data_IF_367938990472
#
_entry.id   IF_367938990472
#
_cell.length_a   1.000
_cell.length_b   1.000
_cell.length_c   1.000
_cell.angle_alpha   90.00
_cell.angle_beta   90.00
_cell.angle_gamma   90.00
#
_symmetry.space_group_name_H-M   'P 1'
#
loop_
_entity.id
_entity.type
_entity.pdbx_description
1 polymer ?
#
# COMPACT_ATOMS: atom_id res chain seq x y z
N UNK A 1 17.73 27.54 -36.75
CA UNK A 1 17.57 26.64 -37.75
C UNK A 1 16.28 25.99 -37.48
N UNK A 2 15.88 25.65 -38.22
CA UNK A 2 14.89 23.64 -37.76
C UNK A 2 15.68 22.88 -39.27
N UNK A 3 15.64 21.52 -38.28
CA UNK A 3 15.44 20.19 -39.33
C UNK A 3 14.39 19.63 -39.95
N UNK A 4 14.08 19.44 -40.66
CA UNK A 4 12.68 19.29 -41.13
C UNK A 4 13.46 17.92 -42.31
N UNK A 5 12.67 17.06 -41.98
CA UNK A 5 12.29 15.69 -42.85
C UNK A 5 13.62 14.56 -43.43
N UNK A 6 13.57 13.60 -44.06
CA UNK A 6 12.39 13.42 -44.70
C UNK A 6 11.63 11.18 -43.86
N UNK A 7 10.69 11.21 -44.51
CA UNK A 7 9.55 9.66 -44.59
C UNK A 7 10.50 9.39 -45.24
N UNK A 8 10.60 7.85 -45.37
CA UNK A 8 10.76 6.84 -46.69
C UNK A 8 9.44 5.90 -46.22
N UNK A 9 8.97 5.94 -47.11
CA UNK A 9 8.06 4.64 -47.65
C UNK A 9 8.92 3.35 -48.26
N UNK A 10 8.60 2.75 -47.87
CA UNK A 10 9.17 0.78 -48.79
C UNK A 10 7.31 0.23 -48.96
N UNK A 11 7.63 -0.29 -49.93
CA UNK A 11 6.22 -1.12 -50.50
C UNK A 11 5.88 -2.42 -49.92
N UNK A 12 4.59 -2.61 -50.00
CA UNK A 12 3.85 -4.22 -49.75
C UNK A 12 4.43 -4.88 -50.16
N UNK A 13 4.56 -6.10 -49.73
CA UNK A 13 4.76 -7.98 -50.03
C UNK A 13 3.34 -8.14 -49.85
N UNK A 14 2.26 -8.39 -50.44
CA UNK A 14 0.94 -9.29 -50.26
C UNK A 14 1.83 -10.61 -50.31
N UNK A 15 1.21 -11.49 -49.20
CA UNK A 15 0.99 -12.67 -49.23
C UNK A 15 -0.47 -12.91 -48.95
N UNK A 16 -1.59 -13.46 -49.57
CA UNK A 16 -2.58 -14.18 -49.50
C UNK A 16 -2.63 -15.15 -48.72
N UNK A 17 -2.75 -15.81 -47.69
CA UNK A 17 -2.56 -17.49 -47.56
C UNK A 17 -4.38 -17.51 -46.69
N UNK A 18 -5.01 -18.56 -47.60
CA UNK A 18 -6.50 -18.79 -46.72
C UNK A 18 -6.88 -19.11 -45.86
N UNK A 19 -7.49 -18.57 -45.22
CA UNK A 19 -8.93 -19.22 -44.60
C UNK A 19 -7.92 -20.79 -43.87
N UNK A 20 -8.31 -20.18 -42.59
CA UNK A 20 -8.83 -21.19 -41.27
C UNK A 20 -7.90 -20.56 -40.06
N UNK A 21 -8.12 -19.65 -39.47
CA UNK A 21 -7.69 -18.59 -38.40
C UNK A 21 -8.30 -18.16 -37.68
N UNK A 22 -9.58 -17.50 -37.93
CA UNK A 22 -10.08 -16.43 -36.98
C UNK A 22 -10.48 -16.97 -35.81
N UNK A 23 -10.68 -18.27 -34.99
CA UNK A 23 -11.64 -18.41 -34.05
C UNK A 23 -10.46 -19.02 -32.75
N UNK A 24 -8.78 -18.88 -33.13
CA UNK A 24 -8.64 -19.12 -32.27
C UNK A 24 -7.11 -18.24 -31.52
N UNK A 25 -7.45 -16.68 -31.61
CA UNK A 25 -6.84 -15.50 -31.98
C UNK A 25 -7.71 -14.84 -31.02
N UNK A 26 -9.18 -15.12 -31.18
CA UNK A 26 -10.17 -14.04 -30.11
C UNK A 26 -10.09 -14.65 -28.58
N UNK A 27 -9.86 -16.06 -28.14
CA UNK A 27 -9.89 -16.82 -27.14
C UNK A 27 -8.85 -16.64 -26.22
N UNK A 28 -7.37 -16.10 -26.93
CA UNK A 28 -6.36 -15.38 -26.22
C UNK A 28 -6.04 -14.49 -25.74
N UNK A 29 -6.92 -13.56 -26.26
CA UNK A 29 -7.34 -11.92 -25.62
C UNK A 29 -8.23 -11.85 -24.33
N UNK A 30 -9.10 -12.64 -24.84
CA UNK A 30 -10.27 -12.19 -23.36
C UNK A 30 -9.85 -12.99 -21.62
N UNK A 31 -8.85 -13.78 -21.60
CA UNK A 31 -8.17 -14.49 -20.64
C UNK A 31 -7.15 -13.63 -19.77
N UNK A 32 -6.60 -12.17 -20.57
CA UNK A 32 -5.48 -11.40 -20.00
C UNK A 32 -6.57 -10.43 -19.44
N UNK A 33 -7.65 -10.24 -19.46
CA UNK A 33 -8.10 -8.79 -19.13
C UNK A 33 -8.88 -9.54 -17.56
N UNK A 34 -9.02 -11.02 -17.36
CA UNK A 34 -9.78 -11.50 -16.36
C UNK A 34 -8.63 -12.16 -15.12
N UNK A 35 -7.56 -11.23 -15.26
CA UNK A 35 -6.51 -12.11 -14.34
C UNK A 35 -7.41 -11.06 -13.03
N UNK A 36 -7.79 -11.95 -11.88
CA UNK A 36 -8.19 -11.07 -10.50
C UNK A 36 -6.76 -10.84 -9.95
N UNK A 37 -6.59 -9.64 -10.38
CA UNK A 37 -5.23 -8.90 -10.11
C UNK A 37 -5.73 -9.40 -8.06
N UNK A 38 -4.76 -10.68 -8.00
CA UNK A 38 -4.26 -10.81 -6.22
C UNK A 38 -4.38 -10.19 -5.43
N UNK A 39 -4.94 -10.11 -4.33
CA UNK A 39 -4.51 -9.29 -3.25
C UNK A 39 -2.95 -9.33 -3.44
N UNK A 40 -1.88 -8.10 -3.73
CA UNK A 40 -0.79 -7.96 -3.30
C UNK A 40 -0.57 -7.94 -2.16
N UNK A 41 0.20 -9.37 -1.46
CA UNK A 41 0.76 -8.42 0.06
C UNK A 41 2.25 -7.79 0.14
N UNK A 42 1.09 -6.99 0.70
CA UNK A 42 1.79 -5.63 0.91
C UNK A 42 3.27 -5.70 1.43
N UNK A 43 3.11 -6.66 2.09
CA UNK A 43 4.93 -7.55 2.69
C UNK A 43 5.08 -8.35 1.42
N UNK A 44 5.76 -8.49 0.50
CA UNK A 44 5.95 -9.44 0.05
C UNK A 44 6.71 -10.60 0.36
N UNK A 45 6.18 -11.31 1.77
CA UNK A 45 6.62 -12.17 2.35
C UNK A 45 5.87 -13.62 2.51
N UNK A 46 6.20 -14.87 3.25
CA UNK A 46 5.87 -15.86 3.06
C UNK A 46 4.91 -16.28 3.79
N UNK A 47 4.31 -14.63 4.50
CA UNK A 47 3.07 -14.98 5.89
C UNK A 47 1.91 -13.72 5.21
N UNK A 48 0.88 -14.21 5.84
CA UNK A 48 -0.33 -13.16 5.48
C UNK A 48 -0.98 -13.06 7.07
N UNK A 49 -2.02 -12.17 6.67
CA UNK A 49 -3.09 -12.35 8.16
C UNK A 49 -3.84 -12.98 8.23
N UNK A 50 -3.78 -13.50 9.75
CA UNK A 50 -4.81 -14.74 9.77
C UNK A 50 -3.85 -15.90 10.23
N UNK A 51 -2.34 -16.06 9.99
CA UNK A 51 -1.30 -17.08 9.73
C UNK A 51 -0.90 -17.18 11.67
N UNK A 52 -0.96 -18.45 11.52
CA UNK A 52 -0.91 -19.10 13.28
C UNK A 52 0.52 -18.53 13.69
N UNK A 53 0.47 -18.36 15.14
CA UNK A 53 1.89 -18.05 15.46
C UNK A 53 3.18 -19.05 15.36
N UNK A 54 2.65 -20.52 15.45
CA UNK A 54 3.44 -21.40 15.26
C UNK A 54 3.85 -21.40 13.82
N UNK A 55 2.93 -20.72 12.86
CA UNK A 55 3.66 -21.08 11.41
C UNK A 55 4.37 -20.03 11.23
N UNK A 56 4.40 -18.96 11.78
CA UNK A 56 5.66 -17.64 11.49
C UNK A 56 6.69 -17.78 12.44
N UNK A 57 6.37 -18.66 13.90
CA UNK A 57 8.18 -18.84 14.54
C UNK A 57 8.75 -19.95 14.00
N UNK A 58 8.24 -20.68 12.56
CA UNK A 58 9.25 -21.33 11.83
C UNK A 58 9.32 -20.85 10.94
N UNK A 59 9.50 -19.59 10.41
CA UNK A 59 9.52 -19.16 9.17
C UNK A 59 11.34 -18.83 9.41
N UNK A 60 12.19 -19.21 8.22
CA UNK A 60 14.03 -18.53 8.30
C UNK A 60 13.82 -17.45 8.93
N UNK A 61 14.61 -16.92 9.57
CA UNK A 61 15.20 -15.64 9.95
C UNK A 61 14.26 -15.28 11.03
N UNK A 62 12.93 -16.00 11.42
CA UNK A 62 12.50 -15.39 12.44
C UNK A 62 12.35 -15.52 14.08
N UNK A 63 12.37 -14.48 14.60
CA UNK A 63 12.70 -15.03 15.97
C UNK A 63 11.61 -14.14 17.30
N UNK A 64 11.51 -14.27 18.52
CA UNK A 64 10.61 -13.38 19.38
C UNK A 64 11.31 -12.58 19.52
N UNK A 65 10.16 -11.41 19.23
CA UNK A 65 10.85 -10.04 19.42
C UNK A 65 9.73 -9.44 20.86
N UNK A 66 9.17 -10.20 21.41
CA UNK A 66 7.59 -9.45 21.75
C UNK A 66 8.41 -8.82 23.37
N UNK A 67 9.44 -8.92 23.94
CA UNK A 67 10.17 -8.12 25.07
C UNK A 67 9.93 -6.68 24.58
N UNK A 68 10.51 -6.53 23.30
CA UNK A 68 10.78 -5.16 22.61
C UNK A 68 9.24 -4.31 23.00
N UNK A 69 8.36 -4.79 22.52
CA UNK A 69 6.68 -4.27 22.37
C UNK A 69 5.86 -4.08 23.80
N UNK A 70 6.44 -5.03 24.88
CA UNK A 70 5.84 -4.77 25.90
C UNK A 70 5.88 -3.88 27.02
N UNK A 71 7.27 -2.89 26.37
CA UNK A 71 7.74 -2.15 27.50
C UNK A 71 7.41 -0.64 26.57
N UNK A 72 6.64 -0.64 25.52
CA UNK A 72 6.10 0.83 24.72
C UNK A 72 4.98 1.38 25.25
N UNK A 73 4.32 2.34 26.48
CA UNK A 73 4.15 2.97 26.82
C UNK A 73 2.72 3.48 25.71
N UNK A 74 1.77 2.58 25.51
CA UNK A 74 0.43 2.91 24.49
C UNK A 74 -0.12 1.17 24.39
N UNK A 75 0.72 0.29 24.28
CA UNK A 75 0.32 -1.39 23.62
C UNK A 75 -0.56 -1.75 24.58
N UNK A 76 -1.97 -1.74 24.31
CA UNK A 76 -3.06 -2.89 24.52
C UNK A 76 -2.92 -3.94 23.72
N UNK A 77 -1.49 -4.68 23.41
CA UNK A 77 -1.67 -5.57 23.02
C UNK A 77 -0.38 -6.94 23.83
N UNK A 78 -1.45 -7.50 24.53
CA UNK A 78 -0.86 -8.77 24.88
C UNK A 78 -1.06 -10.10 24.21
N UNK A 79 0.14 -9.30 23.20
CA UNK A 79 -0.06 -10.34 21.99
C UNK A 79 1.92 -10.45 22.27
N UNK A 80 1.94 -12.19 21.47
CA UNK A 80 2.93 -12.44 20.84
C UNK A 80 3.80 -11.54 19.49
N UNK A 81 4.96 -11.51 19.46
CA UNK A 81 5.80 -10.36 18.69
C UNK A 81 6.82 -11.13 17.70
N UNK A 82 6.59 -11.88 16.49
CA UNK A 82 7.90 -12.41 15.66
C UNK A 82 8.32 -11.01 15.06
N UNK A 83 9.63 -11.24 14.70
CA UNK A 83 10.71 -9.98 14.33
C UNK A 83 11.44 -11.00 13.16
N UNK A 84 11.47 -10.35 11.85
CA UNK A 84 12.43 -10.57 10.51
C UNK A 84 13.38 -9.42 10.83
N UNK A 85 14.73 -9.70 10.70
CA UNK A 85 16.03 -8.56 10.71
C UNK A 85 16.24 -8.37 9.20
N UNK A 86 17.34 -7.47 8.88
CA UNK A 86 17.58 -7.01 7.63
C UNK A 86 16.57 -7.38 6.20
N UNK A 87 14.92 -7.35 6.73
CA UNK A 87 14.09 -7.49 5.46
C UNK A 87 14.18 -6.32 4.35
N UNK A 88 14.70 -6.13 3.23
CA UNK A 88 14.84 -5.74 2.20
C UNK A 88 13.51 -5.52 1.62
N UNK A 89 12.57 -4.48 2.30
CA UNK A 89 11.03 -4.36 1.29
C UNK A 89 10.96 -3.01 0.16
N UNK A 90 10.30 -3.35 -0.63
CA UNK A 90 10.01 -1.84 -1.84
C UNK A 90 11.32 -1.76 -2.14
N UNK A 91 12.58 -2.27 -2.56
CA UNK A 91 13.99 -1.97 -2.44
C UNK A 91 14.41 -0.71 -1.26
N UNK A 92 14.39 -1.18 -0.01
CA UNK A 92 14.78 -0.09 0.72
C UNK A 92 16.16 -0.63 1.20
N UNK A 93 17.05 -0.32 2.42
CA UNK A 93 18.25 -0.55 2.99
C UNK A 93 17.94 -1.07 4.08
N UNK A 94 17.60 -2.72 4.30
CA UNK A 94 17.59 -2.79 6.04
C UNK A 94 16.30 -2.59 6.36
N UNK A 95 15.87 -2.84 7.94
CA UNK A 95 14.14 -2.89 7.79
C UNK A 95 13.88 -3.99 8.44
N UNK A 96 13.49 -3.95 10.06
CA UNK A 96 12.49 -4.53 10.76
C UNK A 96 11.26 -5.06 10.36
N UNK A 97 10.91 -5.94 10.21
CA UNK A 97 9.89 -6.41 9.96
C UNK A 97 9.01 -7.56 11.09
N UNK A 98 7.96 -6.93 11.68
CA UNK A 98 7.08 -7.71 12.49
C UNK A 98 5.93 -8.29 12.77
N UNK A 99 5.61 -9.02 12.76
CA UNK A 99 4.57 -9.66 12.84
C UNK A 99 3.56 -9.91 14.28
N UNK A 100 2.55 -9.06 14.53
CA UNK A 100 1.73 -8.82 15.98
C UNK A 100 0.79 -9.96 15.95
N UNK A 101 1.06 -10.85 16.96
CA UNK A 101 -0.32 -12.31 17.28
C UNK A 101 -1.13 -11.43 18.26
N UNK A 102 -2.66 -11.61 17.60
CA UNK A 102 -3.53 -11.68 18.54
C UNK A 102 -4.05 -12.48 18.07
N UNK A 103 -4.57 -13.06 19.61
CA UNK A 103 -5.75 -14.56 19.52
C UNK A 103 -4.72 -15.82 18.70
N UNK A 104 -3.68 -15.84 19.06
CA UNK A 104 -2.62 -16.75 18.51
C UNK A 104 -2.63 -16.83 16.11
N UNK A 105 -2.75 -15.86 16.22
CA UNK A 105 -2.97 -15.35 14.42
C UNK A 105 -2.26 -14.01 14.33
N UNK A 106 -1.41 -13.52 12.92
CA UNK A 106 -0.92 -12.71 12.82
C UNK A 106 -2.42 -11.51 12.33
N UNK A 107 -2.46 -10.74 13.36
CA UNK A 107 -3.35 -8.95 13.14
C UNK A 107 -2.66 -8.29 12.53
N UNK A 108 -1.88 -7.93 12.61
CA UNK A 108 -0.88 -6.65 12.43
C UNK A 108 0.67 -6.62 11.95
N UNK A 109 0.81 -6.65 11.03
CA UNK A 109 2.32 -6.47 10.64
C UNK A 109 2.65 -4.70 10.09
N UNK A 110 4.30 -4.83 11.22
CA UNK A 110 4.98 -3.28 10.78
C UNK A 110 6.14 -3.62 10.51
N UNK A 111 6.81 -2.73 9.26
CA UNK A 111 7.76 -2.29 9.12
C UNK A 111 8.88 -1.33 9.48
N UNK A 112 9.65 -1.26 10.28
CA UNK A 112 10.62 0.05 10.43
C UNK A 112 12.04 -0.29 9.86
N UNK A 113 12.07 0.95 9.46
CA UNK A 113 13.30 1.88 8.60
C UNK A 113 13.77 3.15 9.41
N UNK A 114 14.86 3.23 9.50
CA UNK A 114 15.84 4.25 9.67
C UNK A 114 15.44 5.37 8.47
N UNK A 115 14.57 6.47 8.67
CA UNK A 115 14.83 7.53 7.64
C UNK A 115 16.13 8.02 7.15
N UNK A 116 15.87 8.18 5.90
CA UNK A 116 16.67 8.04 5.06
C UNK A 116 15.65 8.42 3.86
N UNK A 117 16.49 9.82 2.51
CA UNK A 117 15.59 10.39 1.46
C UNK A 117 15.64 9.34 0.55
N UNK A 118 16.36 8.35 0.43
CA UNK A 118 16.20 6.70 -0.16
C UNK A 118 14.98 6.26 0.26
N UNK A 119 15.53 5.60 1.42
CA UNK A 119 14.50 4.83 2.09
C UNK A 119 12.64 5.38 1.87
N UNK A 120 12.50 6.26 2.33
CA UNK A 120 11.24 7.01 2.32
C UNK A 120 11.09 7.29 0.86
N UNK A 121 11.55 7.40 -0.35
CA UNK A 121 11.21 7.44 -1.89
C UNK A 121 11.06 5.97 -1.97
N UNK A 122 11.69 4.51 -1.82
CA UNK A 122 11.47 3.74 -2.04
C UNK A 122 10.10 3.17 -1.52
N UNK A 123 9.79 3.54 0.02
CA UNK A 123 8.74 3.29 0.66
C UNK A 123 7.28 3.81 -0.05
N UNK A 124 6.99 5.28 -0.37
CA UNK A 124 6.40 5.94 -0.76
C UNK A 124 5.80 5.08 -2.81
N UNK A 125 6.98 4.82 -3.68
CA UNK A 125 7.20 4.51 -4.60
C UNK A 125 6.94 3.01 -5.17
N UNK A 126 6.82 1.73 -3.57
CA UNK A 126 6.86 0.81 -3.38
C UNK A 126 5.57 0.46 -3.11
N UNK A 127 4.66 1.19 -2.21
CA UNK A 127 3.03 1.23 -2.07
C UNK A 127 2.54 1.69 -3.23
N UNK A 128 2.90 3.14 -4.17
CA UNK A 128 2.25 3.43 -5.33
C UNK A 128 2.11 2.01 -6.34
N UNK A 129 3.47 1.30 -6.53
CA UNK A 129 3.80 0.16 -7.66
C UNK A 129 2.30 -1.21 -6.53
N UNK A 130 2.85 -0.87 -5.82
CA UNK A 130 1.72 -1.83 -5.09
C UNK A 130 0.14 -1.54 -5.51
N UNK A 131 -0.34 -0.50 -5.75
CA UNK A 131 -1.71 0.08 -5.93
C UNK A 131 -2.14 0.80 -5.01
N UNK A 132 -1.49 0.95 -3.72
CA UNK A 132 -1.67 1.45 -2.58
C UNK A 132 -2.00 3.46 -2.91
N UNK A 133 -2.95 3.73 -2.74
CA UNK A 133 -3.20 5.04 -2.95
C UNK A 133 -3.36 6.22 -1.22
N UNK A 134 -3.46 7.43 -1.74
CA UNK A 134 -3.21 8.30 -0.33
C UNK A 134 -4.81 8.19 -0.02
N UNK A 135 -5.13 8.08 1.06
CA UNK A 135 -6.68 8.13 2.00
C UNK A 135 -6.27 9.23 2.26
N UNK A 136 -6.08 9.54 3.27
CA UNK A 136 -5.65 10.68 4.52
C UNK A 136 -3.89 10.81 4.44
N UNK A 137 -3.32 12.31 4.71
CA UNK A 137 -2.30 12.73 4.78
C UNK A 137 -2.27 13.79 5.86
N UNK A 138 -1.03 13.69 6.94
CA UNK A 138 -1.48 14.90 8.02
C UNK A 138 -0.06 15.02 8.21
N UNK A 139 0.64 15.99 8.16
CA UNK A 139 1.64 16.71 8.20
C UNK A 139 2.41 17.98 9.22
N UNK A 140 2.67 18.11 10.50
CA UNK A 140 2.52 19.15 11.24
C UNK A 140 1.39 19.64 11.55
N UNK A 141 0.30 18.48 11.68
CA UNK A 141 -1.04 18.98 12.29
C UNK A 141 -1.79 19.60 11.37
N UNK A 142 -1.45 20.02 10.03
CA UNK A 142 -2.05 19.85 9.04
C UNK A 142 -2.17 18.61 8.43
N UNK A 143 -3.97 18.01 8.39
CA UNK A 143 -4.71 17.02 7.56
C UNK A 143 -5.50 17.15 5.68
N UNK A 144 -5.39 16.38 5.54
CA UNK A 144 -6.03 16.16 3.97
C UNK A 144 -6.59 15.04 4.30
N UNK A 145 -7.95 15.06 3.90
CA UNK A 145 -8.81 13.77 4.04
C UNK A 145 -9.16 13.78 2.39
N UNK A 146 -8.58 12.90 1.56
CA UNK A 146 -8.67 12.81 0.72
C UNK A 146 -9.92 12.61 -0.09
N UNK A 147 -11.16 11.48 0.47
CA UNK A 147 -11.98 11.04 0.04
C UNK A 147 -12.86 12.45 0.52
N UNK A 148 -12.94 12.85 1.40
CA UNK A 148 -13.53 14.30 1.48
C UNK A 148 -13.10 15.45 0.20
N UNK A 149 -12.07 15.66 0.44
CA UNK A 149 -11.42 16.61 -1.04
C UNK A 149 -12.33 16.50 -2.11
N UNK A 150 -11.83 15.10 -2.61
CA UNK A 150 -12.34 14.67 -3.82
C UNK A 150 -13.71 15.05 -4.32
N UNK A 151 -14.85 15.08 -2.99
CA UNK A 151 -16.22 15.78 -3.10
C UNK A 151 -16.22 17.39 -3.68
N UNK A 152 -15.65 17.97 -3.05
CA UNK A 152 -15.45 19.28 -2.84
C UNK A 152 -14.84 20.46 -3.51
N UNK A 153 -13.30 19.49 -3.85
CA UNK A 153 -11.98 20.22 -5.16
C UNK A 153 -12.35 19.54 -6.06
N UNK A 154 -11.81 20.09 -7.45
CA UNK A 154 -11.73 20.08 -8.71
C UNK A 154 -10.16 19.13 -8.29
N UNK A 155 -9.93 17.78 -8.88
CA UNK A 155 -8.49 16.75 -9.05
C UNK A 155 -7.03 18.12 -8.98
N UNK A 156 -6.99 18.67 -9.66
CA UNK A 156 -5.68 19.21 -10.04
C UNK A 156 -5.55 20.02 -8.71
N UNK A 157 -6.58 21.09 -8.14
CA UNK A 157 -6.56 21.29 -6.88
C UNK A 157 -6.23 20.57 -5.51
N UNK A 158 -6.57 19.52 -5.89
CA UNK A 158 -6.23 18.19 -4.24
C UNK A 158 -4.86 17.79 -4.91
N UNK A 159 -4.37 17.43 -6.34
CA UNK A 159 -2.82 16.83 -6.36
C UNK A 159 -2.52 17.59 -5.72
N UNK A 160 -2.72 19.15 -6.11
CA UNK A 160 -1.54 20.05 -5.77
C UNK A 160 -1.51 20.42 -4.51
N UNK A 161 -2.43 20.27 -3.61
CA UNK A 161 -2.30 19.97 -2.01
C UNK A 161 -1.27 19.15 -1.34
N UNK A 162 -2.04 17.78 -1.93
CA UNK A 162 -1.47 16.61 -1.31
C UNK A 162 0.14 16.72 -1.87
N UNK A 163 0.59 16.94 -2.73
CA UNK A 163 1.59 17.22 -3.34
C UNK A 163 2.31 18.35 -2.75
N UNK A 164 2.19 19.65 -2.34
CA UNK A 164 2.50 20.47 -1.38
C UNK A 164 2.79 19.82 0.07
N UNK A 165 1.54 19.27 0.53
CA UNK A 165 1.65 18.61 2.17
C UNK A 165 2.86 17.04 2.49
N UNK A 166 2.74 16.23 0.79
CA UNK A 166 3.26 15.06 1.43
C UNK A 166 5.05 15.73 1.11
N UNK A 167 5.44 17.08 0.34
CA UNK A 167 6.65 17.40 0.03
C UNK A 167 7.03 18.46 1.18
N UNK A 168 6.49 18.26 2.35
CA UNK A 168 7.17 19.84 3.19
C UNK A 168 8.21 19.18 3.43
N UNK A 169 9.43 20.15 3.11
CA UNK A 169 10.91 20.54 3.02
C UNK A 169 11.15 20.22 4.48
N UNK A 170 10.39 20.13 5.81
CA UNK A 170 10.85 19.76 7.05
C UNK A 170 11.06 18.49 7.67
N UNK A 171 11.48 17.39 7.84
CA UNK A 171 11.64 15.81 7.57
C UNK A 171 11.20 15.86 9.41
N UNK A 172 11.83 16.96 10.15
CA UNK A 172 11.94 16.50 11.66
C UNK A 172 10.41 16.77 11.78
N UNK A 173 9.16 17.39 11.49
CA UNK A 173 7.91 17.26 11.46
C UNK A 173 7.09 16.17 11.13
N UNK A 174 6.40 15.75 11.89
CA UNK A 174 5.80 14.14 12.04
C UNK A 174 4.92 14.64 11.11
N UNK A 175 5.00 13.51 10.45
CA UNK A 175 4.01 12.86 9.21
C UNK A 175 3.15 11.79 9.51
N UNK A 176 1.88 11.46 9.29
CA UNK A 176 1.13 10.25 9.01
C UNK A 176 0.38 10.48 7.57
N UNK A 177 0.79 9.02 6.98
CA UNK A 177 0.05 8.47 5.96
C UNK A 177 -0.92 7.59 5.96
N UNK A 178 -2.55 7.86 5.69
CA UNK A 178 -3.28 6.76 5.75
C UNK A 178 -3.13 6.47 4.10
N UNK A 179 -2.86 5.37 3.64
CA UNK A 179 -2.93 4.40 2.32
C UNK A 179 -4.09 3.39 2.41
N UNK A 180 -5.10 3.07 1.72
CA UNK A 180 -5.70 1.75 1.15
C UNK A 180 -5.33 1.54 -0.67
N UNK A 181 -5.77 0.46 -0.25
CA UNK A 181 -5.50 -0.09 -1.87
C UNK A 181 -6.70 0.04 -2.95
N UNK A 182 -6.23 0.83 -4.02
CA UNK A 182 -6.60 1.21 -4.87
C UNK A 182 -8.65 1.15 -4.96
N UNK A 183 -8.42 -0.55 -5.09
CA UNK A 183 -9.87 -0.90 -4.95
C UNK A 183 -10.68 -0.72 -3.93
N UNK A 184 -10.38 -0.82 -2.88
CA UNK A 184 -10.89 -0.40 -1.51
C UNK A 184 -11.15 1.38 -1.53
N UNK A 185 -10.28 1.74 -2.35
CA UNK A 185 -10.57 3.72 -1.78
C UNK A 185 -11.96 3.80 -3.20
N UNK A 186 -11.67 3.16 -4.37
CA UNK A 186 -12.73 3.34 -5.45
C UNK A 186 -14.26 2.74 -4.88
N UNK A 187 -14.15 1.86 -4.20
CA UNK A 187 -15.38 1.07 -3.25
C UNK A 187 -15.96 2.47 -2.23
N UNK A 188 -14.87 3.00 -1.73
CA UNK A 188 -15.55 4.01 -0.57
C UNK A 188 -16.01 5.10 -1.13
N UNK A 189 -15.43 5.36 -2.27
CA UNK A 189 -15.82 7.14 -2.77
C UNK A 189 -17.37 6.50 -3.56
N UNK A 190 -17.82 5.25 -4.28
CA UNK A 190 -18.78 4.73 -4.58
C UNK A 190 -19.88 5.01 -3.48
N UNK A 191 -19.30 4.58 -2.11
CA UNK A 191 -20.54 3.68 -0.90
C UNK A 191 -20.58 5.85 -0.69
N UNK A 192 -19.91 6.73 -0.87
CA UNK A 192 -20.05 8.09 -0.27
C UNK A 192 -19.36 8.14 1.13
N UNK A 193 -18.42 7.28 1.11
CA UNK A 193 -17.67 7.69 2.11
C UNK A 193 -17.31 9.00 2.64
N UNK A 194 -17.47 9.96 3.77
CA UNK A 194 -16.87 11.42 4.03
C UNK A 194 -15.64 11.50 4.66
N UNK A 195 -15.61 10.62 5.11
CA UNK A 195 -14.09 10.50 5.96
C UNK A 195 -13.52 9.92 6.49
N UNK A 196 -12.24 9.48 5.73
CA UNK A 196 -11.53 8.52 6.79
C UNK A 196 -11.21 7.89 8.12
N UNK A 197 -10.64 9.32 8.76
CA UNK A 197 -11.70 8.87 10.44
C UNK A 197 -12.97 8.52 10.52
N UNK A 198 -13.39 8.93 10.36
CA UNK A 198 -14.98 8.77 10.84
C UNK A 198 -15.34 7.13 10.48
N UNK A 199 -14.50 7.08 9.48
CA UNK A 199 -14.95 5.39 8.50
C UNK A 199 -14.62 4.51 9.68
N UNK A 200 -13.04 4.67 9.89
CA UNK A 200 -12.20 3.69 10.62
C UNK A 200 -12.49 3.72 11.70
N UNK A 201 -13.18 4.92 12.64
CA UNK A 201 -13.83 4.55 13.79
C UNK A 201 -14.62 3.96 14.19
N UNK A 202 -15.33 3.17 13.14
CA UNK A 202 -16.47 1.99 13.90
C UNK A 202 -17.82 2.61 13.49
N UNK A 203 -18.18 3.72 13.15
CA UNK A 203 -19.81 4.54 12.81
C UNK A 203 -20.08 4.45 11.71
N UNK A 204 -19.36 3.22 10.74
CA UNK A 204 -19.79 3.98 9.31
C UNK A 204 -19.96 2.41 8.75
N UNK A 205 -20.47 2.15 7.41
CA UNK A 205 -20.68 0.74 6.49
C UNK A 205 -19.24 -0.19 6.99
N UNK A 206 -19.24 -1.17 7.52
CA UNK A 206 -18.20 -2.25 7.16
C UNK A 206 -18.28 -3.62 6.25
N UNK A 207 -19.77 -3.52 5.89
CA UNK A 207 -20.16 -4.36 4.90
C UNK A 207 -19.14 -3.94 3.50
N UNK A 208 -18.60 -4.83 2.98
CA UNK A 208 -17.58 -4.68 1.65
C UNK A 208 -16.29 -4.29 1.98
N UNK A 209 -15.74 -4.54 3.38
CA UNK A 209 -14.49 -3.88 3.52
C UNK A 209 -14.01 -4.45 4.72
N UNK A 210 -14.41 -5.98 4.84
CA UNK A 210 -14.12 -7.09 5.74
C UNK A 210 -13.08 -7.48 5.27
N UNK A 211 -12.00 -7.19 4.49
CA UNK A 211 -10.75 -7.58 3.82
C UNK A 211 -9.64 -6.16 2.92
N UNK A 212 -10.71 -5.16 4.20
CA UNK A 212 -9.75 -3.64 3.50
C UNK A 212 -8.46 -4.33 4.07
N UNK A 213 -7.53 -3.92 3.73
CA UNK A 213 -5.84 -3.42 4.42
C UNK A 213 -5.68 -1.93 4.40
N UNK A 214 -5.32 -1.84 5.19
CA UNK A 214 -5.11 -0.50 5.93
C UNK A 214 -3.56 -0.22 5.93
N UNK A 215 -2.52 0.66 4.79
CA UNK A 215 -1.40 1.04 5.57
C UNK A 215 -1.07 2.38 6.57
N UNK A 216 -0.86 2.42 7.78
CA UNK A 216 -0.42 3.87 7.99
C UNK A 216 0.73 3.61 8.39
N UNK A 217 1.58 5.06 7.11
CA UNK A 217 3.02 5.57 7.33
C UNK A 217 3.11 6.03 8.14
N UNK A 218 3.91 6.26 9.24
CA UNK A 218 4.60 7.69 10.47
C UNK A 218 5.89 7.79 9.97
N UNK A 219 6.21 8.82 9.97
CA UNK A 219 7.91 9.49 9.58
C UNK A 219 8.08 10.01 11.09
N UNK A 220 8.88 9.63 11.83
CA UNK A 220 9.49 10.81 13.00
C UNK A 220 10.40 9.75 13.56
N UNK A 221 11.29 11.04 14.06
CA UNK A 221 12.38 10.62 15.02
C UNK A 221 13.18 10.35 14.22
N UNK A 222 13.50 10.16 12.78
CA UNK A 222 14.78 9.65 12.04
C UNK A 222 14.26 8.18 11.49
N UNK A 223 12.70 7.59 12.21
CA UNK A 223 12.41 6.68 11.57
C UNK A 223 11.10 6.58 10.42
N UNK A 224 10.93 5.58 9.86
CA UNK A 224 9.85 5.56 8.90
C UNK A 224 9.41 4.44 9.34
N UNK A 225 7.86 3.84 9.69
CA UNK A 225 7.07 3.06 10.28
C UNK A 225 5.77 2.94 9.96
N UNK A 226 5.86 1.60 8.70
CA UNK A 226 5.06 1.09 8.15
C UNK A 226 4.17 0.27 8.82
N UNK A 227 2.73 0.63 9.40
CA UNK A 227 1.50 -0.81 9.95
C UNK A 227 0.80 -1.01 9.09
N UNK A 228 0.86 -2.16 8.87
CA UNK A 228 -0.32 -2.60 7.75
C UNK A 228 -1.36 -3.59 8.80
N UNK A 229 -2.28 -3.16 8.67
CA UNK A 229 -3.51 -3.65 9.84
C UNK A 229 -5.36 -4.12 8.59
N UNK A 230 -6.15 -4.84 9.23
CA UNK A 230 -7.27 -4.99 8.87
C UNK A 230 -8.10 -4.22 9.82
N UNK A 231 -8.59 -3.34 9.84
CA UNK A 231 -9.66 -2.59 10.73
C UNK A 231 -10.88 -2.87 11.11
N UNK A 232 -11.15 -4.14 9.95
CA UNK A 232 -12.53 -4.55 10.21
C UNK A 232 -12.39 -6.25 10.00
N UNK A 233 -11.61 -7.01 10.80
CA UNK A 233 -11.45 -8.30 10.68
C UNK A 233 -12.15 -8.52 12.15
N UNK A 234 -13.39 -8.49 12.14
CA UNK A 234 -14.03 -9.07 13.64
C UNK A 234 -14.79 -10.46 12.96
#
# INVERSE_FOLDING_TARGET
MPLVFPVTRFFRLTVSFNQLAPCLFTLFTALVLFSPISNANVFQQDFEFGDSADYISSLPESFDCSALYQTSEGAESEGKAFCFDQTNLFNTQGGMLTAFISEGRVDAVEYMLEMSWANYNAVLAGLRRQNYVFAQVTVGGETLDVLSGLKVLDQQTLDDQLFTLANHSDFLVLREFILLDHRSFKRALKTDIKSVENWLSGNNPKRGFERLTLIRVTVKDNEILLKASQPFSD
#
